data_IF_359215677409
#
_entry.id   IF_359215677409
#
_cell.length_a   1.000
_cell.length_b   1.000
_cell.length_c   1.000
_cell.angle_alpha   90.00
_cell.angle_beta   90.00
_cell.angle_gamma   90.00
#
_symmetry.space_group_name_H-M   'P 1'
#
loop_
_entity.id
_entity.type
_entity.pdbx_description
1 polymer ?
#
# COMPACT_ATOMS: atom_id res chain seq x y z
N UNK A 1 18.30 -14.30 -25.56
CA UNK A 1 17.76 -15.70 -24.38
C UNK A 1 19.47 -16.50 -23.68
N UNK A 2 20.66 -16.12 -23.96
CA UNK A 2 21.76 -16.52 -23.28
C UNK A 2 21.47 -15.98 -21.79
N UNK A 3 21.34 -14.53 -21.74
CA UNK A 3 21.19 -14.23 -20.14
C UNK A 3 19.70 -14.64 -19.57
N UNK A 4 18.54 -14.98 -20.30
CA UNK A 4 17.57 -15.48 -19.89
C UNK A 4 17.44 -16.66 -19.12
N UNK A 5 18.39 -17.90 -20.17
CA UNK A 5 18.96 -19.31 -19.46
C UNK A 5 19.78 -19.02 -18.21
N UNK A 6 20.66 -17.62 -18.48
CA UNK A 6 21.66 -17.71 -17.00
C UNK A 6 21.21 -17.27 -16.00
N UNK A 7 19.66 -16.52 -15.95
CA UNK A 7 19.19 -15.81 -14.96
C UNK A 7 18.19 -16.95 -14.76
N UNK A 8 17.77 -17.99 -15.55
CA UNK A 8 17.12 -19.47 -15.20
C UNK A 8 17.64 -20.02 -14.24
N UNK A 9 18.82 -20.82 -14.54
CA UNK A 9 19.82 -21.51 -14.13
C UNK A 9 19.93 -21.16 -12.79
N UNK A 10 20.92 -19.84 -12.22
CA UNK A 10 20.80 -19.36 -11.20
C UNK A 10 19.46 -19.43 -10.29
N UNK A 11 17.81 -19.11 -10.74
CA UNK A 11 17.35 -19.14 -10.15
C UNK A 11 16.08 -20.09 -9.72
N UNK A 12 16.48 -21.66 -10.87
CA UNK A 12 15.44 -22.59 -10.71
C UNK A 12 15.43 -23.51 -9.09
N UNK A 13 16.05 -22.91 -8.22
CA UNK A 13 15.83 -23.71 -7.22
C UNK A 13 15.75 -22.73 -5.92
N UNK A 14 15.27 -21.43 -6.31
CA UNK A 14 14.73 -20.71 -5.28
C UNK A 14 13.37 -20.70 -5.25
N UNK A 15 12.50 -21.54 -5.36
CA UNK A 15 11.17 -21.82 -4.68
C UNK A 15 10.95 -21.64 -3.15
N UNK A 16 11.78 -20.90 -2.64
CA UNK A 16 11.22 -20.80 -1.25
C UNK A 16 11.93 -19.31 -0.51
N UNK A 17 11.21 -18.25 0.00
CA UNK A 17 11.63 -16.86 0.42
C UNK A 17 11.83 -16.88 2.16
N UNK A 18 12.69 -16.59 2.75
CA UNK A 18 12.39 -16.36 4.32
C UNK A 18 11.42 -15.28 4.51
N UNK A 19 10.69 -15.44 5.07
CA UNK A 19 9.54 -14.29 5.47
C UNK A 19 10.21 -13.57 6.88
N UNK A 20 10.07 -12.33 7.03
CA UNK A 20 10.69 -11.22 7.73
C UNK A 20 9.42 -11.81 9.07
N UNK A 21 10.20 -12.22 10.11
CA UNK A 21 9.54 -12.17 11.46
C UNK A 21 9.61 -10.91 12.52
N UNK A 22 8.54 -10.50 11.86
CA UNK A 22 8.36 -8.82 12.84
C UNK A 22 7.43 -8.54 14.02
N UNK A 23 6.78 -9.88 14.15
CA UNK A 23 5.57 -9.38 15.25
C UNK A 23 4.31 -8.71 14.63
N UNK A 24 3.08 -8.95 15.41
CA UNK A 24 1.95 -8.43 14.94
C UNK A 24 1.68 -7.08 15.31
N UNK A 25 1.43 -6.32 14.37
CA UNK A 25 1.31 -5.10 14.29
C UNK A 25 0.15 -4.83 13.32
N UNK A 26 -0.94 -3.61 14.05
CA UNK A 26 -2.13 -3.36 13.29
C UNK A 26 -1.76 -2.45 12.03
N UNK A 27 -2.64 -2.11 10.62
CA UNK A 27 -1.88 -0.99 9.69
C UNK A 27 -2.23 0.38 10.55
N UNK A 28 -3.28 0.51 11.50
CA UNK A 28 -3.12 1.99 11.82
C UNK A 28 -2.26 2.62 12.95
N UNK A 29 -2.08 0.83 13.85
CA UNK A 29 -0.60 1.69 14.72
C UNK A 29 0.46 1.99 13.80
N UNK A 30 1.09 1.32 12.57
CA UNK A 30 2.02 0.99 11.83
C UNK A 30 1.98 2.67 10.83
N UNK A 31 0.52 3.54 10.55
CA UNK A 31 0.14 4.43 10.20
C UNK A 31 0.74 5.61 11.14
N UNK A 32 0.27 5.50 12.37
CA UNK A 32 0.30 6.19 13.54
C UNK A 32 2.34 6.21 14.14
N UNK A 33 3.14 5.36 13.64
CA UNK A 33 4.36 5.13 14.23
C UNK A 33 5.18 6.18 12.83
N UNK A 34 4.38 5.96 12.05
CA UNK A 34 5.28 6.27 10.37
C UNK A 34 4.80 7.89 10.19
N UNK A 35 3.54 8.02 10.25
CA UNK A 35 3.30 9.53 9.83
C UNK A 35 3.26 10.54 10.92
N UNK A 36 3.33 9.87 11.90
CA UNK A 36 3.04 11.01 13.39
C UNK A 36 4.01 12.33 12.78
N UNK A 37 3.61 13.74 12.95
CA UNK A 37 4.29 14.89 12.96
C UNK A 37 5.31 14.63 11.27
N UNK A 38 4.87 14.33 10.12
CA UNK A 38 4.90 14.28 8.76
C UNK A 38 4.31 15.15 8.01
N UNK A 39 4.82 16.20 6.67
CA UNK A 39 3.54 16.14 5.63
C UNK A 39 3.50 15.10 4.86
N UNK A 40 2.53 14.60 4.51
CA UNK A 40 1.81 13.13 4.09
C UNK A 40 0.94 13.83 2.53
N UNK A 41 1.64 12.71 1.81
CA UNK A 41 0.33 12.59 0.71
C UNK A 41 -0.15 10.98 0.94
N UNK A 42 -1.45 11.35 0.88
CA UNK A 42 -2.05 9.80 0.69
C UNK A 42 -2.85 9.83 -0.49
N UNK A 43 -2.64 8.78 -1.38
CA UNK A 43 -2.87 8.36 -2.20
C UNK A 43 -4.38 7.13 -2.58
N UNK A 44 -5.22 7.37 -2.83
CA UNK A 44 -6.55 6.40 -2.74
C UNK A 44 -6.84 6.90 -1.72
N UNK A 45 -6.96 8.22 -1.38
CA UNK A 45 -7.96 9.23 -0.34
C UNK A 45 -9.16 9.07 0.00
N UNK A 46 -10.28 8.73 -0.95
CA UNK A 46 -11.45 8.89 -1.32
C UNK A 46 -12.44 7.77 -0.44
N UNK A 47 -11.67 6.73 -0.60
CA UNK A 47 -12.23 4.60 -0.20
C UNK A 47 -13.78 5.00 -1.21
N UNK A 48 -13.09 5.45 -2.73
CA UNK A 48 -14.56 5.32 -3.96
C UNK A 48 -14.80 3.58 -3.77
N UNK A 49 -16.19 3.32 -3.88
CA UNK A 49 -17.59 4.20 -4.23
C UNK A 49 -17.82 4.97 -2.55
N UNK A 50 -17.41 4.34 -1.88
CA UNK A 50 -18.26 4.23 -0.17
C UNK A 50 -17.99 5.82 0.32
N UNK A 51 -17.65 6.57 -0.54
CA UNK A 51 -16.81 7.84 0.19
C UNK A 51 -17.97 8.60 1.07
N UNK A 52 -19.39 8.95 1.29
CA UNK A 52 -20.07 9.78 1.32
C UNK A 52 -20.49 8.75 3.24
N UNK A 53 -20.56 7.73 2.91
CA UNK A 53 -20.77 6.51 3.86
C UNK A 53 -19.72 6.29 4.92
N UNK A 54 -18.41 6.26 4.60
CA UNK A 54 -17.72 6.45 5.53
C UNK A 54 -17.27 7.70 6.17
N UNK A 55 -17.41 8.79 5.46
CA UNK A 55 -17.27 10.29 6.12
C UNK A 55 -18.67 10.14 7.05
N UNK A 56 -19.95 10.05 7.06
CA UNK A 56 -20.83 10.15 7.17
C UNK A 56 -20.80 8.96 8.89
N UNK A 57 -20.37 8.05 8.76
CA UNK A 57 -20.17 7.12 10.05
C UNK A 57 -18.30 7.20 10.41
N UNK A 58 -17.91 8.57 10.11
CA UNK A 58 -16.05 8.68 10.90
C UNK A 58 -14.89 7.30 10.46
N UNK A 59 -15.44 6.85 9.38
CA UNK A 59 -14.55 5.58 9.25
C UNK A 59 -13.56 5.99 7.68
N UNK A 60 -13.56 7.12 7.53
CA UNK A 60 -12.15 7.55 6.28
C UNK A 60 -11.27 7.57 6.48
N UNK A 61 -10.27 6.75 6.01
CA UNK A 61 -9.08 6.70 6.50
C UNK A 61 -8.28 7.97 6.66
N UNK A 62 -8.61 8.50 5.52
CA UNK A 62 -8.36 10.25 5.36
C UNK A 62 -8.17 10.64 6.49
N UNK A 63 -9.65 11.01 7.02
CA UNK A 63 -9.93 11.48 8.31
C UNK A 63 -9.35 11.10 9.61
N UNK A 64 -8.85 9.92 10.03
CA UNK A 64 -8.49 9.44 10.32
C UNK A 64 -6.77 9.84 10.61
N UNK A 65 -5.79 9.28 9.30
CA UNK A 65 -4.42 10.09 9.07
C UNK A 65 -4.44 11.44 9.63
N UNK A 66 -5.58 12.71 9.34
CA UNK A 66 -5.22 14.21 9.34
C UNK A 66 -5.25 14.39 11.23
N UNK A 67 -5.87 13.43 12.05
CA UNK A 67 -5.16 13.31 13.18
C UNK A 67 -4.24 13.23 13.24
N UNK A 68 -3.45 12.21 13.01
CA UNK A 68 -2.16 12.02 12.54
C UNK A 68 -0.70 12.45 12.21
N UNK A 69 -0.85 12.88 11.28
CA UNK A 69 0.03 13.64 10.73
C UNK A 69 -0.16 15.28 10.70
N UNK A 70 1.62 15.68 10.77
CA UNK A 70 1.17 17.42 10.77
C UNK A 70 0.48 18.17 9.79
N UNK A 71 0.51 17.44 8.14
CA UNK A 71 0.07 17.97 7.37
C UNK A 71 -0.38 16.56 6.55
N UNK A 72 -1.66 16.83 6.31
CA UNK A 72 -1.92 16.15 5.28
C UNK A 72 -2.80 16.32 3.89
N UNK A 73 -2.30 15.73 3.23
CA UNK A 73 -2.91 16.00 1.41
C UNK A 73 -3.43 14.62 1.11
N UNK A 74 -4.47 14.51 0.02
CA UNK A 74 -5.04 13.96 -0.17
C UNK A 74 -5.29 13.90 -2.15
N UNK A 75 -4.59 12.27 -2.84
CA UNK A 75 -4.95 12.07 -4.30
C UNK A 75 -5.71 11.64 -4.10
N UNK A 76 -6.63 11.33 -5.01
CA UNK A 76 -7.79 10.70 -5.81
C UNK A 76 -8.11 10.68 -7.39
N UNK A 77 -8.27 9.50 -7.96
CA UNK A 77 -8.88 9.28 -9.31
C UNK A 77 -10.04 9.69 -9.60
N UNK A 78 -10.81 9.96 -8.44
CA UNK A 78 -12.09 9.81 -8.48
C UNK A 78 -12.43 11.74 -8.38
N UNK A 79 -12.68 12.53 -9.02
CA UNK A 79 -13.35 13.66 -8.95
C UNK A 79 -14.11 14.10 -8.07
N UNK A 80 -15.39 13.14 -8.29
CA UNK A 80 -16.65 13.27 -7.79
C UNK A 80 -16.50 12.84 -6.06
N UNK A 81 -15.68 11.50 -5.72
CA UNK A 81 -15.17 11.71 -4.40
C UNK A 81 -14.71 12.50 -3.95
N UNK A 82 -13.59 13.15 -4.32
CA UNK A 82 -12.86 14.72 -3.84
C UNK A 82 -13.93 15.19 -4.02
N UNK A 83 -15.15 15.63 -5.02
CA UNK A 83 -15.83 16.86 -4.74
C UNK A 83 -16.75 16.79 -3.15
N UNK A 84 -17.35 15.17 -2.81
CA UNK A 84 -17.96 14.91 -1.50
C UNK A 84 -16.95 15.50 -0.47
N UNK A 85 -15.95 15.02 -0.36
CA UNK A 85 -14.40 15.31 0.67
C UNK A 85 -14.84 16.99 0.48
N UNK A 86 -14.28 17.37 -0.31
CA UNK A 86 -14.34 18.95 0.12
C UNK A 86 -15.62 19.99 0.15
N UNK A 87 -16.64 19.05 0.10
CA UNK A 87 -18.06 19.69 0.57
C UNK A 87 -18.32 19.31 2.08
N UNK A 88 -17.61 18.55 2.27
CA UNK A 88 -17.64 17.72 4.20
C UNK A 88 -16.48 19.02 5.11
N UNK A 89 -16.05 19.69 4.00
CA UNK A 89 -14.78 20.62 4.46
C UNK A 89 -13.41 19.92 4.66
N UNK A 90 -13.12 18.92 4.00
CA UNK A 90 -11.75 18.20 4.14
C UNK A 90 -11.35 19.11 2.95
N UNK A 91 -9.83 19.61 3.65
CA UNK A 91 -8.88 20.00 2.87
C UNK A 91 -7.86 19.84 2.34
N UNK A 92 -6.85 20.10 1.65
CA UNK A 92 -6.13 19.69 0.73
C UNK A 92 -6.15 18.29 0.12
N UNK A 93 -7.14 18.41 -0.94
CA UNK A 93 -7.75 16.59 -1.49
C UNK A 93 -7.79 17.15 -2.97
N UNK A 94 -7.26 16.82 -4.07
CA UNK A 94 -7.03 16.82 -5.26
C UNK A 94 -7.47 15.54 -6.26
N UNK A 95 -8.37 15.55 -6.90
CA UNK A 95 -8.91 14.89 -7.70
C UNK A 95 -7.26 15.08 -8.95
N UNK A 96 -7.12 13.75 -9.49
CA UNK A 96 -5.86 13.07 -10.49
C UNK A 96 -5.44 11.99 -10.31
N UNK A 97 -4.86 11.57 -11.46
CA UNK A 97 -4.32 9.86 -11.59
C UNK A 97 -2.92 9.80 -11.11
N UNK A 98 -2.79 8.95 -10.34
CA UNK A 98 -1.61 8.58 -9.93
C UNK A 98 -0.30 8.53 -11.37
N UNK A 99 -0.96 8.09 -12.80
CA UNK A 99 0.29 7.65 -13.44
C UNK A 99 0.48 8.79 -14.11
N UNK A 100 0.02 10.15 -13.80
CA UNK A 100 0.50 11.66 -13.82
C UNK A 100 0.59 12.12 -12.50
N UNK A 101 0.89 11.76 -11.60
CA UNK A 101 1.12 12.43 -10.57
C UNK A 101 1.89 13.79 -10.61
N UNK A 102 3.34 13.02 -11.33
CA UNK A 102 4.24 14.54 -11.74
C UNK A 102 4.00 15.64 -12.42
N UNK A 103 2.74 15.58 -12.80
CA UNK A 103 2.22 16.16 -13.44
C UNK A 103 0.84 17.05 -12.43
N UNK A 104 0.45 16.80 -11.66
CA UNK A 104 -0.29 17.24 -10.96
C UNK A 104 -0.35 19.13 -10.90
N UNK A 105 -0.60 19.74 -10.98
CA UNK A 105 -0.40 21.36 -10.84
C UNK A 105 -0.62 21.72 -9.34
N UNK A 106 -1.41 20.79 -8.73
CA UNK A 106 -1.79 21.33 -7.07
C UNK A 106 -1.17 20.68 -6.20
N UNK A 107 -0.15 19.71 -6.54
CA UNK A 107 1.19 18.67 -5.88
C UNK A 107 2.23 19.05 -6.54
N UNK A 108 2.64 19.50 -7.67
CA UNK A 108 4.25 19.13 -8.59
C UNK A 108 5.40 19.49 -7.68
N UNK A 109 5.17 20.34 -7.23
CA UNK A 109 6.00 21.26 -6.38
C UNK A 109 5.99 20.83 -4.85
N UNK A 110 5.39 20.45 -4.38
CA UNK A 110 5.40 19.97 -3.14
C UNK A 110 6.30 19.00 -2.46
N UNK A 111 6.82 19.21 -1.38
CA UNK A 111 7.51 17.89 -0.61
C UNK A 111 7.24 17.34 0.22
N UNK A 112 6.28 16.53 0.00
CA UNK A 112 6.17 15.34 1.67
C UNK A 112 7.51 14.26 1.89
N UNK A 113 7.43 14.29 3.65
CA UNK A 113 7.87 13.29 4.15
C UNK A 113 7.69 12.01 3.63
N UNK A 114 6.36 11.59 3.21
CA UNK A 114 5.98 10.07 3.00
C UNK A 114 4.78 10.38 2.15
N UNK A 115 4.82 9.60 1.30
CA UNK A 115 3.56 9.64 0.50
C UNK A 115 2.95 7.73 0.96
N UNK A 116 1.67 7.50 0.98
CA UNK A 116 1.26 6.59 1.43
C UNK A 116 0.22 6.11 0.62
N UNK A 117 0.46 4.62 -0.57
CA UNK A 117 -0.03 4.36 -1.06
C UNK A 117 -0.98 3.00 -0.35
N UNK A 118 -2.16 3.47 0.19
CA UNK A 118 -3.03 2.32 0.88
C UNK A 118 -4.06 1.94 -0.12
N UNK A 119 -4.31 0.14 -0.13
CA UNK A 119 -4.85 -0.56 -1.09
C UNK A 119 -5.31 0.49 -2.18
N UNK A 120 -4.45 0.71 -3.58
CA UNK A 120 -4.45 1.51 -4.74
C UNK A 120 -3.53 0.45 -5.67
N UNK A 121 -2.72 0.16 -5.45
CA UNK A 121 -2.02 -0.60 -6.25
C UNK A 121 -2.61 -2.05 -7.25
N UNK A 122 -2.88 -2.97 -6.13
CA UNK A 122 -4.33 -3.99 -6.87
C UNK A 122 -5.12 -3.64 -7.69
N UNK A 123 -5.70 -1.97 -7.69
CA UNK A 123 -6.65 -2.15 -8.79
C UNK A 123 -6.24 -1.91 -9.98
N UNK A 124 -4.99 -1.19 -10.34
CA UNK A 124 -4.41 -0.60 -11.29
C UNK A 124 -4.07 -1.61 -12.42
N UNK A 125 -4.62 -1.13 -13.61
CA UNK A 125 -4.07 -1.97 -14.76
C UNK A 125 -3.02 -2.25 -15.19
N UNK A 126 -2.11 -0.96 -15.11
CA UNK A 126 -0.43 -0.85 -15.05
C UNK A 126 0.16 -0.65 -13.82
N UNK A 127 0.13 -1.57 -12.91
CA UNK A 127 1.07 -1.14 -11.36
C UNK A 127 2.34 -0.42 -11.96
N UNK A 128 2.87 -0.95 -12.78
CA UNK A 128 4.40 -0.37 -13.24
C UNK A 128 4.74 0.99 -13.53
N UNK A 129 3.54 1.43 -14.38
CA UNK A 129 3.74 2.55 -14.96
C UNK A 129 3.15 3.70 -13.65
N UNK A 130 2.42 3.48 -12.59
CA UNK A 130 2.29 3.69 -11.48
C UNK A 130 3.61 4.14 -10.45
N UNK A 131 4.03 2.88 -10.37
CA UNK A 131 5.37 2.87 -9.42
C UNK A 131 6.30 4.08 -10.63
N UNK A 132 6.50 3.94 -11.89
CA UNK A 132 7.35 4.95 -12.13
C UNK A 132 7.08 6.29 -11.89
N UNK A 133 6.03 6.67 -12.25
CA UNK A 133 5.18 8.05 -11.78
C UNK A 133 5.47 8.63 -10.69
N UNK A 134 5.54 7.86 -9.39
CA UNK A 134 5.91 7.86 -8.06
C UNK A 134 7.22 7.89 -7.63
N UNK A 135 8.26 7.32 -8.84
CA UNK A 135 9.66 6.97 -8.61
C UNK A 135 9.84 8.11 -9.38
N UNK A 136 9.85 9.19 -10.23
CA UNK A 136 10.33 10.19 -10.98
C UNK A 136 9.18 11.17 -9.69
N UNK A 137 8.26 11.20 -9.56
CA UNK A 137 7.55 12.46 -8.42
C UNK A 137 8.41 12.77 -7.35
N UNK A 138 9.22 11.29 -6.74
CA UNK A 138 10.25 11.38 -5.47
C UNK A 138 11.37 12.28 -5.42
N UNK A 139 11.98 11.80 -6.91
CA UNK A 139 13.18 12.07 -7.40
C UNK A 139 13.23 13.58 -7.57
N UNK A 140 12.47 13.77 -8.19
CA UNK A 140 12.04 15.61 -8.69
C UNK A 140 11.94 16.65 -7.39
N UNK A 141 11.00 15.99 -6.53
CA UNK A 141 10.43 17.08 -5.18
C UNK A 141 11.01 16.45 -4.16
N UNK A 142 11.64 15.62 -3.57
CA UNK A 142 11.95 15.20 -2.12
C UNK A 142 12.30 13.57 -2.63
N UNK A 143 14.08 13.43 -2.64
CA UNK A 143 14.59 12.28 -2.97
C UNK A 143 14.67 11.42 -1.11
N UNK A 144 14.40 11.81 -0.43
CA UNK A 144 14.35 11.68 0.89
C UNK A 144 13.09 10.85 1.59
N UNK A 145 12.01 11.54 0.44
CA UNK A 145 11.00 11.02 1.04
C UNK A 145 10.82 9.74 1.25
N UNK A 146 9.81 9.13 2.17
CA UNK A 146 9.40 7.57 2.19
C UNK A 146 8.45 7.35 1.47
N UNK A 147 8.33 5.78 1.01
CA UNK A 147 7.36 5.14 0.04
C UNK A 147 6.46 4.40 1.01
N UNK A 148 5.22 4.29 1.44
CA UNK A 148 4.52 3.47 2.04
C UNK A 148 3.59 2.67 1.43
N UNK A 149 3.88 1.30 0.83
CA UNK A 149 2.64 1.05 0.04
C UNK A 149 1.86 -0.34 1.31
N UNK A 150 0.39 -0.01 0.90
CA UNK A 150 -0.50 -1.41 1.55
C UNK A 150 -1.08 -2.16 0.45
N UNK A 151 -1.15 -3.13 0.63
CA UNK A 151 -2.20 -4.22 -0.45
C UNK A 151 -2.27 -5.10 0.07
N UNK A 152 -3.23 -5.68 -0.12
CA UNK A 152 -4.21 -6.97 0.23
C UNK A 152 -2.90 -7.77 0.43
N UNK A 153 -3.11 -9.13 1.61
CA UNK A 153 -2.10 -10.10 1.40
C UNK A 153 -3.01 -11.83 0.65
N UNK A 154 -3.07 -11.98 -0.50
CA UNK A 154 -3.25 -13.24 -0.83
C UNK A 154 -3.27 -14.27 -0.11
N UNK A 155 -2.06 -14.67 0.72
CA UNK A 155 -2.04 -15.60 1.66
C UNK A 155 -2.97 -15.62 2.73
N UNK A 156 -3.58 -14.70 3.02
CA UNK A 156 -4.74 -14.29 3.80
C UNK A 156 -5.49 -15.90 4.20
N UNK A 157 -5.47 -16.17 5.37
CA UNK A 157 -6.05 -17.44 5.57
C UNK A 157 -7.42 -17.37 5.76
N UNK A 158 -8.27 -16.16 6.30
CA UNK A 158 -10.10 -16.25 6.17
C UNK A 158 -10.34 -16.39 4.20
N UNK A 159 -9.41 -15.73 3.59
CA UNK A 159 -10.12 -15.50 2.31
C UNK A 159 -9.79 -17.12 1.60
N UNK A 160 -8.74 -17.50 1.64
CA UNK A 160 -8.74 -18.73 1.51
C UNK A 160 -9.04 -20.05 2.00
N UNK A 161 -9.87 -19.75 3.48
CA UNK A 161 -10.40 -20.89 3.91
C UNK A 161 -11.89 -21.08 3.35
N UNK A 162 -12.20 -19.54 3.50
CA UNK A 162 -13.80 -19.21 3.28
C UNK A 162 -13.71 -19.72 1.70
N UNK A 163 -13.52 -18.91 0.88
CA UNK A 163 -13.19 -19.69 -0.83
C UNK A 163 -13.09 -21.20 -0.93
N UNK A 164 -12.42 -22.02 -0.09
CA UNK A 164 -12.03 -23.66 -0.27
C UNK A 164 -13.58 -24.15 0.17
N UNK A 165 -14.49 -23.56 1.23
CA UNK A 165 -15.23 -24.15 1.73
C UNK A 165 -16.40 -23.82 0.77
N UNK A 166 -16.65 -22.55 0.60
CA UNK A 166 -17.85 -22.08 -0.27
C UNK A 166 -17.97 -22.59 -1.78
N UNK A 167 -16.58 -22.50 -2.28
CA UNK A 167 -16.66 -22.79 -3.70
C UNK A 167 -16.64 -21.38 -4.56
N UNK A 168 -16.70 -20.07 -3.57
CA UNK A 168 -16.88 -18.75 -4.12
C UNK A 168 -15.49 -18.02 -3.58
N UNK A 169 -15.04 -17.37 -4.75
CA UNK A 169 -13.88 -16.21 -4.22
C UNK A 169 -13.59 -15.35 -3.93
N UNK A 170 -13.33 -14.85 -2.52
CA UNK A 170 -14.07 -13.91 -1.71
C UNK A 170 -13.13 -12.82 -2.09
N UNK A 171 -13.29 -11.69 -2.96
CA UNK A 171 -12.23 -10.68 -3.27
C UNK A 171 -13.24 -9.21 -3.92
N UNK A 172 -12.38 -7.99 -3.79
CA UNK A 172 -12.99 -7.13 -4.34
C UNK A 172 -13.28 -7.19 -5.57
N UNK A 173 -14.29 -7.34 -6.67
CA UNK A 173 -14.48 -7.42 -8.24
C UNK A 173 -13.45 -6.24 -8.61
N UNK A 174 -13.39 -5.70 -8.25
CA UNK A 174 -12.31 -4.75 -9.23
C UNK A 174 -10.61 -4.68 -9.02
N UNK A 175 -10.44 -6.07 -7.76
CA UNK A 175 -8.79 -6.06 -7.83
C UNK A 175 -8.38 -6.99 -9.45
N UNK A 176 -7.24 -6.44 -9.68
CA UNK A 176 -6.42 -6.82 -11.07
C UNK A 176 -5.34 -7.20 -10.51
N UNK A 177 -5.02 -7.53 -9.32
CA UNK A 177 -3.88 -8.35 -8.81
C UNK A 177 -3.97 -8.98 -7.26
N UNK A 178 -3.26 -10.23 -7.40
CA UNK A 178 -3.34 -10.64 -5.99
C UNK A 178 -1.56 -10.71 -5.80
N UNK A 179 -1.05 -10.11 -4.63
CA UNK A 179 -0.20 -9.89 -3.96
C UNK A 179 0.63 -10.89 -2.74
N UNK A 180 1.75 -11.78 -2.76
CA UNK A 180 2.29 -11.99 -1.75
C UNK A 180 3.51 -11.24 -1.26
N UNK A 181 4.10 -11.84 -0.46
CA UNK A 181 5.13 -10.69 -0.01
C UNK A 181 6.45 -10.92 -1.18
N UNK A 182 6.38 -12.10 -1.62
CA UNK A 182 8.15 -12.36 -2.84
C UNK A 182 6.86 -11.43 -4.04
N UNK A 183 5.77 -11.75 -4.40
CA UNK A 183 5.69 -10.74 -5.77
C UNK A 183 5.68 -9.68 -5.64
N UNK A 184 5.16 -9.02 -4.37
CA UNK A 184 4.94 -7.33 -4.49
C UNK A 184 6.51 -7.06 -3.78
N UNK A 185 7.06 -7.15 -3.29
CA UNK A 185 8.59 -6.88 -3.01
C UNK A 185 9.36 -7.01 -4.65
N UNK A 186 9.32 -7.76 -5.22
CA UNK A 186 9.84 -8.41 -6.29
C UNK A 186 9.79 -6.92 -7.28
N UNK A 187 8.13 -6.58 -7.50
CA UNK A 187 7.16 -5.47 -7.99
C UNK A 187 7.89 -4.33 -7.91
N UNK A 188 7.84 -3.85 -6.81
CA UNK A 188 8.71 -2.65 -6.39
C UNK A 188 10.02 -2.60 -6.54
N UNK A 189 10.99 -3.52 -6.44
CA UNK A 189 12.17 -3.76 -6.07
C UNK A 189 12.43 -3.30 -7.82
N UNK A 190 12.01 -4.31 -8.59
CA UNK A 190 11.94 -3.65 -9.71
C UNK A 190 12.17 -2.06 -10.35
N UNK A 191 11.24 -1.50 -9.75
CA UNK A 191 11.02 0.23 -10.10
C UNK A 191 12.02 0.84 -9.10
N UNK A 192 13.53 0.42 -8.32
CA UNK A 192 14.01 1.19 -7.87
C UNK A 192 13.77 1.27 -6.44
N UNK A 193 12.32 0.55 -5.83
CA UNK A 193 12.00 0.75 -4.54
C UNK A 193 12.88 -0.09 -3.09
N UNK A 194 13.68 0.43 -3.03
CA UNK A 194 14.20 -0.39 -1.44
C UNK A 194 13.89 -0.45 -0.27
N UNK A 195 13.54 -1.51 -0.02
CA UNK A 195 12.39 -1.99 1.36
C UNK A 195 13.19 -1.66 2.64
N UNK A 196 12.76 -0.76 3.12
CA UNK A 196 13.82 -0.29 4.59
C UNK A 196 12.48 -1.30 5.43
N UNK A 197 11.35 -1.11 5.62
CA UNK A 197 10.74 -2.32 6.70
C UNK A 197 9.92 -3.16 6.00
N UNK A 198 9.31 -4.28 6.67
CA UNK A 198 7.86 -4.84 5.98
C UNK A 198 7.28 -5.52 7.29
N UNK A 199 6.44 -5.33 7.02
CA UNK A 199 5.00 -5.91 8.04
C UNK A 199 3.83 -6.70 7.47
N UNK A 200 3.48 -7.87 7.86
CA UNK A 200 2.40 -8.64 7.85
C UNK A 200 1.48 -7.89 8.90
N UNK A 201 0.37 -7.32 8.67
CA UNK A 201 -0.25 -6.18 9.37
C UNK A 201 -2.12 -7.04 9.49
N UNK A 202 -2.61 -6.53 10.81
CA UNK A 202 -3.93 -6.76 10.91
C UNK A 202 -5.13 -5.33 10.29
N UNK A 203 -6.17 -5.42 10.16
CA UNK A 203 -7.25 -4.32 10.23
C UNK A 203 -6.97 -3.26 11.23
N UNK A 204 -7.63 -2.57 11.66
CA UNK A 204 -7.70 -1.54 12.53
C UNK A 204 -7.57 -1.90 14.48
N UNK A 205 -7.70 -1.46 15.20
CA UNK A 205 -7.73 -1.78 16.96
C UNK A 205 -8.84 -2.58 16.76
N UNK A 206 -9.78 -2.16 16.50
CA UNK A 206 -11.19 -2.65 17.02
C UNK A 206 -11.44 -3.99 17.08
N UNK A 207 -10.34 -5.20 16.43
CA UNK A 207 -10.82 -6.62 16.30
C UNK A 207 -10.51 -7.32 17.75
N UNK A 208 -10.41 -6.06 18.92
CA UNK A 208 -10.42 -6.65 20.36
C UNK A 208 -11.01 -6.91 20.84
N UNK A 209 -11.56 -7.84 20.77
CA UNK A 209 -12.31 -8.49 21.88
C UNK A 209 -10.84 -9.12 22.61
N UNK A 210 -11.09 -9.54 24.17
CA UNK A 210 -10.19 -10.28 24.39
C UNK A 210 -9.47 -11.59 24.06
N UNK A 211 -10.64 -12.26 23.40
CA UNK A 211 -10.27 -13.30 22.81
C UNK A 211 -9.86 -13.38 21.49
N UNK A 212 -10.37 -12.56 20.84
CA UNK A 212 -9.72 -12.05 19.60
C UNK A 212 -8.21 -11.34 19.78
N UNK A 213 -7.72 -11.03 20.95
CA UNK A 213 -6.63 -11.04 20.80
C UNK A 213 -5.21 -11.57 21.06
N UNK A 214 -5.90 -12.76 21.89
CA UNK A 214 -5.45 -14.28 22.56
C UNK A 214 -5.38 -14.50 21.33
N UNK A 215 -6.04 -14.64 20.32
CA UNK A 215 -6.07 -16.06 19.08
C UNK A 215 -5.28 -15.01 18.25
N UNK A 216 -5.14 -13.75 17.86
CA UNK A 216 -4.14 -13.25 17.22
C UNK A 216 -2.56 -13.55 17.47
N UNK A 217 -2.67 -13.50 18.83
CA UNK A 217 -1.40 -12.94 19.13
C UNK A 217 -0.97 -14.50 19.61
N UNK A 218 -1.80 -15.39 19.43
CA UNK A 218 -0.70 -17.14 19.72
C UNK A 218 -0.81 -17.43 17.93
N UNK A 219 -1.62 -17.43 17.27
CA UNK A 219 -1.58 -17.53 15.73
C UNK A 219 -0.85 -16.89 15.19
N UNK A 220 -0.55 -15.66 15.33
CA UNK A 220 0.24 -14.87 14.26
C UNK A 220 1.83 -14.91 14.75
N UNK A 221 2.26 -15.44 16.14
CA UNK A 221 3.72 -15.61 16.21
C UNK A 221 4.16 -16.76 15.17
N UNK A 222 2.90 -18.12 15.13
CA UNK A 222 3.96 -18.91 14.23
C UNK A 222 3.15 -18.34 12.76
N UNK A 223 1.82 -17.91 12.52
CA UNK A 223 1.58 -17.60 10.89
C UNK A 223 1.14 -16.09 10.54
N UNK A 224 2.31 -15.42 11.00
CA UNK A 224 2.16 -13.93 10.49
C UNK A 224 1.91 -13.67 9.13
N UNK A 225 2.36 -15.03 8.11
CA UNK A 225 2.24 -15.00 6.95
C UNK A 225 0.84 -14.72 6.65
N UNK A 226 -0.39 -14.92 7.26
CA UNK A 226 -1.51 -15.54 7.18
C UNK A 226 -2.07 -14.25 7.50
N UNK A 227 -1.30 -13.17 7.89
CA UNK A 227 -2.56 -11.65 8.01
C UNK A 227 -2.90 -11.48 6.93
N UNK A 228 -4.20 -10.45 6.95
CA UNK A 228 -4.61 -10.00 5.88
C UNK A 228 -3.97 -8.57 5.04
N UNK A 229 -2.80 -7.87 5.54
CA UNK A 229 -2.17 -7.25 5.01
C UNK A 229 -1.06 -6.89 4.99
N UNK A 230 -0.22 -6.29 3.49
CA UNK A 230 1.76 -6.60 3.75
C UNK A 230 1.43 -4.97 3.37
N UNK A 231 2.33 -4.87 4.75
CA UNK A 231 2.88 -2.99 4.60
C UNK A 231 4.41 -3.49 4.33
N UNK A 232 4.40 -2.47 3.40
CA UNK A 232 5.90 -2.23 2.79
C UNK A 232 6.49 -0.47 2.81
N UNK A 233 7.32 -0.62 3.96
CA UNK A 233 7.85 1.11 3.75
C UNK A 233 9.26 0.85 3.02
N UNK A 234 9.90 2.05 2.50
CA UNK A 234 10.57 1.99 1.40
C UNK A 234 11.24 3.27 1.06
N UNK A 235 12.05 3.32 0.61
CA UNK A 235 12.70 4.47 -0.27
C UNK A 235 12.75 4.24 -1.46
N UNK A 236 13.15 5.41 -2.19
CA UNK A 236 13.71 5.66 -3.69
C UNK A 236 14.99 5.06 -4.00
N UNK A 237 15.58 4.08 -4.80
CA UNK A 237 16.85 3.66 -4.94
C UNK A 237 17.66 5.20 -5.88
N UNK A 238 18.69 5.20 -5.91
CA UNK A 238 19.86 6.46 -6.68
C UNK A 238 19.99 6.20 -7.89
N UNK A 239 19.59 4.73 -7.80
CA UNK A 239 20.27 3.58 -9.48
C UNK A 239 18.88 3.81 -10.19
N UNK A 240 19.25 3.94 -11.72
CA UNK A 240 18.46 3.72 -12.75
C UNK A 240 17.69 2.28 -12.64
N UNK A 241 16.42 2.70 -13.13
CA UNK A 241 15.37 1.30 -13.44
C UNK A 241 16.31 -0.23 -13.85
N UNK A 242 16.05 -0.81 -13.07
CA UNK A 242 16.74 -2.39 -12.47
C UNK A 242 15.84 -3.20 -13.29
N UNK A 243 15.10 -2.85 -14.37
CA UNK A 243 14.31 -3.43 -15.07
C UNK A 243 15.24 -4.07 -16.36
N UNK A 244 15.57 -5.03 -16.61
CA UNK A 244 16.27 -5.62 -17.67
C UNK A 244 15.68 -5.31 -18.58
N UNK A 245 16.10 -4.93 -19.90
CA UNK A 245 15.47 -4.86 -20.84
C UNK A 245 14.85 -6.28 -21.05
N UNK A 246 13.54 -6.65 -22.12
CA UNK A 246 12.82 -7.46 -22.22
C UNK A 246 13.62 -7.83 -23.50
#
# INVERSE_FOLDING_TARGET
MEEYNQYWEKHKNDYAVELPKRGIQSRLSLFRKHLKNKIVLHIGCSDWPDTEEKIENKDLLHQYLGNIAAELYGLDVSAESVGIMKKDGIKNVFAGDLYLLHNNEGLSDKKFNVLLISEVIEHLVNPGLALESIRKYVLKTNPKCEVIFTVPNYQNLWYNFTSGLTGKEVVNSDHKYYFSYRTFRTLIENYNFEVNDFYFATYGEGMETLKGRIFVKLFSKIFQCLLPYLYFKCHVGKQGFRGKKA
#
